data_IF_435344357321
#
_entry.id   IF_435344357321
#
_cell.length_a   1.000
_cell.length_b   1.000
_cell.length_c   1.000
_cell.angle_alpha   90.00
_cell.angle_beta   90.00
_cell.angle_gamma   90.00
#
_symmetry.space_group_name_H-M   'P 1'
#
loop_
_entity.id
_entity.type
_entity.pdbx_description
1 polymer ?
#
# COMPACT_ATOMS: atom_id res chain seq x y z
N UNK A 1 17.11 -0.18 -1.57
CA UNK A 1 17.10 -0.29 -3.42
C UNK A 1 16.53 -1.92 -3.78
N UNK A 2 16.47 -2.54 -3.34
CA UNK A 2 16.16 -4.21 -4.17
C UNK A 2 14.90 -4.34 -4.15
N UNK A 3 14.28 -4.15 -2.98
CA UNK A 3 12.34 -4.16 -3.02
C UNK A 3 12.14 -3.28 -4.31
N UNK A 4 12.05 -2.66 -4.88
CA UNK A 4 11.22 -1.26 -6.06
C UNK A 4 11.24 -2.33 -7.40
N UNK A 5 12.24 -2.77 -7.60
CA UNK A 5 12.97 -3.65 -8.71
C UNK A 5 12.05 -4.82 -8.63
N UNK A 6 11.74 -6.08 -7.98
CA UNK A 6 11.39 -7.11 -7.38
C UNK A 6 9.86 -6.50 -7.90
N UNK A 7 9.34 -5.32 -6.92
CA UNK A 7 8.20 -4.84 -7.20
C UNK A 7 7.26 -4.57 -9.12
N UNK A 8 8.35 -3.71 -9.61
CA UNK A 8 8.28 -3.65 -10.53
C UNK A 8 7.78 -4.72 -11.37
N UNK A 9 8.79 -5.58 -11.49
CA UNK A 9 8.62 -7.15 -12.00
C UNK A 9 7.56 -8.30 -11.83
N UNK A 10 6.99 -8.31 -10.43
CA UNK A 10 6.40 -9.13 -9.65
C UNK A 10 5.11 -9.00 -9.40
N UNK A 11 4.99 -7.36 -9.42
CA UNK A 11 3.37 -6.91 -9.33
C UNK A 11 2.70 -6.62 -10.29
N UNK A 12 1.66 -7.74 -10.35
CA UNK A 12 0.63 -7.30 -11.56
C UNK A 12 -0.17 -6.24 -11.78
N UNK A 13 0.14 -4.81 -11.19
CA UNK A 13 -0.35 -3.48 -11.68
C UNK A 13 0.73 -3.01 -12.41
N UNK A 14 1.81 -3.44 -11.90
CA UNK A 14 3.02 -2.54 -12.29
C UNK A 14 3.73 -1.60 -11.21
N UNK A 15 4.50 -1.81 -10.55
CA UNK A 15 4.61 -0.88 -9.49
C UNK A 15 5.71 0.74 -9.85
N UNK A 16 5.16 1.54 -9.53
CA UNK A 16 5.33 3.08 -10.43
C UNK A 16 5.98 3.69 -8.60
N UNK A 17 5.73 3.38 -7.67
CA UNK A 17 6.16 3.56 -6.23
C UNK A 17 4.59 3.68 -5.65
N UNK A 18 5.52 3.88 -4.40
CA UNK A 18 4.41 4.21 -3.03
C UNK A 18 4.22 5.99 -2.99
N UNK A 19 3.61 6.67 -3.36
CA UNK A 19 3.09 8.05 -3.33
C UNK A 19 2.82 8.53 -1.52
N UNK A 20 3.81 9.67 -1.56
CA UNK A 20 3.58 10.20 -0.21
C UNK A 20 4.18 9.24 0.89
N UNK A 21 4.19 9.56 2.40
CA UNK A 21 4.28 8.91 3.12
C UNK A 21 4.55 7.21 2.94
N UNK A 22 5.34 6.47 2.89
CA UNK A 22 5.21 5.23 2.74
C UNK A 22 5.79 4.28 3.36
N UNK A 23 5.52 3.11 3.84
CA UNK A 23 6.24 2.22 4.26
C UNK A 23 5.31 0.76 3.88
N UNK A 24 6.98 -0.06 3.96
CA UNK A 24 6.86 -1.53 3.03
C UNK A 24 7.80 -2.63 4.27
N UNK A 25 6.97 -3.48 3.78
CA UNK A 25 7.37 -4.99 4.38
C UNK A 25 7.83 -6.10 3.94
N UNK A 26 9.11 -6.68 4.23
CA UNK A 26 9.05 -8.17 2.87
C UNK A 26 9.54 -9.02 4.11
N UNK A 27 8.18 -9.80 3.73
CA UNK A 27 8.53 -11.59 4.55
C UNK A 27 9.81 -12.24 3.54
N UNK A 28 10.85 -12.51 4.42
CA UNK A 28 11.73 -14.00 3.87
C UNK A 28 11.62 -15.12 4.57
N UNK A 29 11.69 -16.16 3.62
CA UNK A 29 12.28 -17.59 3.83
C UNK A 29 13.23 -17.81 3.59
N UNK A 30 14.39 -18.06 4.21
CA UNK A 30 15.61 -18.82 3.80
C UNK A 30 16.21 -17.92 2.91
N UNK A 31 16.48 -16.18 3.08
CA UNK A 31 16.72 -15.44 2.25
C UNK A 31 15.67 -15.19 0.94
N UNK A 32 14.59 -16.10 0.73
CA UNK A 32 13.96 -16.21 -0.60
C UNK A 32 12.36 -14.80 0.17
N UNK A 33 12.30 -13.97 -0.97
CA UNK A 33 10.84 -12.97 -0.65
C UNK A 33 9.85 -13.67 -0.94
N UNK A 34 9.28 -14.34 0.37
CA UNK A 34 7.71 -15.11 0.28
C UNK A 34 6.42 -14.14 0.28
N UNK A 35 7.10 -12.54 1.25
CA UNK A 35 5.54 -11.95 1.18
C UNK A 35 5.72 -10.72 0.79
N UNK A 36 5.07 -9.71 0.09
CA UNK A 36 5.46 -7.72 0.53
C UNK A 36 3.90 -7.16 0.51
N UNK A 37 4.27 -6.22 1.60
CA UNK A 37 3.55 -5.83 2.15
C UNK A 37 3.37 -4.08 2.30
N UNK A 38 3.11 -3.27 1.66
CA UNK A 38 3.17 -2.07 1.34
C UNK A 38 1.99 -1.01 1.80
N UNK A 39 2.20 0.55 2.34
CA UNK A 39 1.19 1.46 3.06
C UNK A 39 1.85 2.47 2.26
N UNK A 40 1.02 3.16 1.42
CA UNK A 40 1.36 4.80 0.87
C UNK A 40 0.25 5.59 1.77
N UNK A 41 0.59 6.87 1.65
CA UNK A 41 -1.02 7.94 2.07
C UNK A 41 -1.71 7.40 1.27
N UNK A 42 -3.15 7.96 2.77
CA UNK A 42 -4.65 8.13 1.93
C UNK A 42 -4.81 8.09 0.43
N UNK A 43 -5.07 7.61 -0.19
CA UNK A 43 -5.87 8.03 -1.60
C UNK A 43 -6.74 9.00 -1.53
N UNK A 44 -6.81 9.85 -2.10
CA UNK A 44 -7.57 11.37 -1.69
C UNK A 44 -8.86 11.39 -1.85
N UNK A 45 -9.59 10.19 -2.36
CA UNK A 45 -10.87 9.83 -2.52
C UNK A 45 -11.67 8.59 -2.81
N UNK A 46 -11.19 7.39 -2.24
CA UNK A 46 -12.24 6.13 -1.94
C UNK A 46 -13.65 6.75 -1.70
N UNK A 47 -14.46 7.61 -2.30
CA UNK A 47 -16.12 7.62 -2.12
C UNK A 47 -16.84 6.72 -0.97
N UNK A 48 -16.30 5.54 -1.19
CA UNK A 48 -17.43 4.45 -0.71
C UNK A 48 -16.49 4.63 1.14
N UNK A 49 -15.14 4.90 1.34
CA UNK A 49 -14.25 4.79 2.43
C UNK A 49 -14.51 5.70 2.98
N UNK A 50 -15.23 6.78 2.80
CA UNK A 50 -15.33 8.08 3.83
C UNK A 50 -17.36 7.92 4.13
N UNK A 51 -18.02 7.56 2.84
CA UNK A 51 -19.36 6.90 3.52
C UNK A 51 -19.57 6.32 4.36
N UNK A 52 -18.40 4.82 4.20
CA UNK A 52 -18.43 3.89 5.24
C UNK A 52 -17.56 4.56 6.69
N UNK A 53 -17.18 5.26 7.01
CA UNK A 53 -16.84 6.29 7.78
C UNK A 53 -17.56 7.22 8.29
N UNK A 54 -18.42 7.45 8.01
CA UNK A 54 -19.84 8.78 7.91
C UNK A 54 -18.68 9.73 8.04
N UNK A 55 -17.91 10.45 7.09
CA UNK A 55 -16.86 11.75 7.28
C UNK A 55 -17.89 12.71 6.30
N UNK A 56 -18.32 14.04 7.48
CA UNK A 56 -18.09 15.33 5.83
C UNK A 56 -16.99 15.25 5.69
N UNK A 57 -17.00 16.26 4.52
CA UNK A 57 -15.45 16.70 3.53
C UNK A 57 -14.98 17.58 4.31
N UNK A 58 -15.41 17.96 5.31
CA UNK A 58 -14.09 18.87 6.60
C UNK A 58 -13.62 18.09 6.96
N UNK A 59 -14.31 17.01 7.49
CA UNK A 59 -13.76 16.02 8.77
C UNK A 59 -12.55 15.24 7.59
N UNK A 60 -13.16 14.56 6.78
CA UNK A 60 -12.03 13.91 5.64
C UNK A 60 -11.03 15.13 5.15
N UNK A 61 -10.77 15.93 5.01
CA UNK A 61 -9.68 16.86 4.74
C UNK A 61 -8.62 17.09 6.44
N UNK A 62 -9.26 17.38 7.42
CA UNK A 62 -8.60 16.96 8.86
C UNK A 62 -8.02 15.68 9.11
N UNK A 63 -8.87 14.76 8.55
CA UNK A 63 -8.36 13.70 9.04
C UNK A 63 -7.94 12.63 8.16
N UNK A 64 -7.57 12.95 6.92
CA UNK A 64 -7.56 11.95 5.41
C UNK A 64 -5.28 11.66 5.76
N UNK A 65 -4.62 12.54 6.55
CA UNK A 65 -3.65 12.42 7.36
C UNK A 65 -3.40 11.27 8.17
N UNK A 66 -4.46 10.71 8.85
CA UNK A 66 -3.99 9.61 9.93
C UNK A 66 -4.42 8.06 9.25
N UNK A 67 -5.09 8.56 7.87
CA UNK A 67 -5.32 6.96 7.59
C UNK A 67 -4.16 6.39 6.45
N UNK A 68 -3.58 4.75 5.98
CA UNK A 68 -2.88 4.96 5.68
C UNK A 68 -3.52 3.94 4.33
N UNK A 69 -3.28 4.38 3.56
CA UNK A 69 -3.66 3.26 2.27
C UNK A 69 -3.41 1.84 2.42
N UNK A 70 -3.62 0.58 2.16
CA UNK A 70 -3.08 -0.19 1.45
C UNK A 70 -2.99 -0.70 0.28
N UNK A 71 -1.42 -0.25 -0.41
CA UNK A 71 -1.46 0.19 -1.53
C UNK A 71 -1.24 -1.35 -2.32
N UNK A 72 -0.45 -2.16 -1.31
CA UNK A 72 0.41 -3.29 -2.02
C UNK A 72 0.15 -4.78 -1.25
N UNK A 73 -0.50 -5.67 -1.23
CA UNK A 73 0.11 -6.87 -1.25
C UNK A 73 0.03 -7.98 -2.44
N UNK A 74 1.56 -8.58 -2.18
CA UNK A 74 1.77 -9.25 -2.98
C UNK A 74 2.79 -10.96 -2.03
N UNK A 75 1.86 -11.52 -2.54
CA UNK A 75 2.21 -13.10 -1.75
C UNK A 75 2.68 -14.14 -3.22
N UNK A 76 3.81 -14.85 -2.66
CA UNK A 76 4.24 -15.91 -3.35
C UNK A 76 4.21 -16.85 -2.62
N UNK A 77 3.07 -18.06 -2.63
CA UNK A 77 3.33 -19.30 -2.31
C UNK A 77 3.90 -19.94 -3.61
N UNK A 78 5.53 -19.88 -3.70
CA UNK A 78 6.15 -20.85 -4.33
C UNK A 78 6.41 -22.21 -2.75
N UNK A 79 5.60 -22.85 -3.15
CA UNK A 79 5.58 -24.43 -3.02
C UNK A 79 7.08 -25.01 -3.69
#
# INVERSE_FOLDING_TARGET
MAHRTLMATHHYLGFRGLVGESLSYVACVEEEWVALLGWAAAAWMPRSRDQWIGWTRAQQWVRLRFVVNNTLRYFTLRG
#
